data_IF_918555605224
#
_entry.id   IF_918555605224
#
_cell.length_a   1.000
_cell.length_b   1.000
_cell.length_c   1.000
_cell.angle_alpha   90.00
_cell.angle_beta   90.00
_cell.angle_gamma   90.00
#
_symmetry.space_group_name_H-M   'P 1'
#
loop_
_entity.id
_entity.type
_entity.pdbx_description
1 polymer ?
#
# COMPACT_ATOMS: atom_id res chain seq x y z
N UNK A 1 -10.51 5.73 24.74
CA UNK A 1 -10.91 6.07 23.13
C UNK A 1 -12.11 6.59 23.36
N UNK A 2 -11.97 7.67 21.95
CA UNK A 2 -13.16 8.24 22.03
C UNK A 2 -14.67 7.62 21.32
N UNK A 3 -16.00 8.31 21.04
CA UNK A 3 -16.82 7.70 20.62
C UNK A 3 -17.18 7.06 19.03
N UNK A 4 -15.95 7.44 18.26
CA UNK A 4 -15.63 7.12 17.07
C UNK A 4 -15.11 5.99 16.69
N UNK A 5 -14.69 5.37 17.96
CA UNK A 5 -13.64 4.15 17.60
C UNK A 5 -14.38 2.98 16.90
N UNK A 6 -15.28 2.89 16.66
CA UNK A 6 -16.33 1.46 16.35
C UNK A 6 -16.42 2.05 14.65
N UNK A 7 -16.70 3.38 14.94
CA UNK A 7 -16.59 4.02 13.03
C UNK A 7 -15.44 4.33 12.38
N UNK A 8 -13.93 3.95 12.92
CA UNK A 8 -12.59 4.27 12.90
C UNK A 8 -12.60 2.65 12.28
N UNK A 9 -12.95 1.55 13.19
CA UNK A 9 -12.78 0.80 13.29
C UNK A 9 -13.19 -0.30 11.64
N UNK A 10 -14.96 0.24 11.51
CA UNK A 10 -15.25 -0.40 10.28
C UNK A 10 -14.77 0.77 8.83
N UNK A 11 -14.32 1.93 8.71
CA UNK A 11 -13.78 2.32 7.63
C UNK A 11 -12.66 1.57 7.19
N UNK A 12 -11.71 1.31 8.56
CA UNK A 12 -10.32 0.48 8.24
C UNK A 12 -11.09 -1.07 7.65
N UNK A 13 -11.76 -1.47 8.31
CA UNK A 13 -12.31 -2.59 7.42
C UNK A 13 -12.96 -2.98 6.30
N UNK A 14 -13.49 -2.19 5.56
CA UNK A 14 -14.22 -1.56 4.34
C UNK A 14 -12.93 -1.62 3.52
N UNK A 15 -11.82 -0.94 3.41
CA UNK A 15 -10.80 -0.62 3.06
C UNK A 15 -9.84 -2.05 3.11
N UNK A 16 -9.98 -2.85 4.05
CA UNK A 16 -9.17 -3.92 3.72
C UNK A 16 -9.84 -5.32 3.25
N UNK A 17 -11.18 -5.21 3.60
CA UNK A 17 -11.80 -5.97 2.49
C UNK A 17 -11.76 -5.80 1.00
N UNK A 18 -11.64 -4.60 0.39
CA UNK A 18 -11.38 -4.39 -0.90
C UNK A 18 -9.80 -4.88 -0.77
N UNK A 19 -8.70 -4.18 -0.14
CA UNK A 19 -7.62 -5.11 -0.59
C UNK A 19 -7.44 -6.47 -0.79
N UNK A 20 -8.50 -7.13 0.43
CA UNK A 20 -7.62 -8.63 0.22
C UNK A 20 -8.57 -8.80 -1.14
N UNK A 21 -9.17 -8.64 -1.81
CA UNK A 21 -9.87 -9.26 -2.94
C UNK A 21 -9.42 -8.50 -4.13
N UNK A 22 -8.44 -7.31 -4.22
CA UNK A 22 -7.33 -6.99 -4.60
C UNK A 22 -6.39 -7.42 -5.10
N UNK A 23 -5.93 -8.43 -4.18
CA UNK A 23 -4.95 -8.72 -4.28
C UNK A 23 -4.76 -10.46 -3.93
N UNK A 24 -5.73 -11.01 -4.17
CA UNK A 24 -6.18 -12.33 -3.85
C UNK A 24 -5.53 -13.16 -4.62
N UNK A 25 -5.62 -13.20 -6.41
CA UNK A 25 -4.69 -13.95 -6.91
C UNK A 25 -2.95 -14.03 -6.62
N UNK A 26 -2.19 -14.60 -6.55
CA UNK A 26 -0.88 -14.78 -6.18
C UNK A 26 -0.06 -13.88 -7.48
N UNK A 27 0.83 -13.21 -7.03
CA UNK A 27 1.95 -12.32 -7.98
C UNK A 27 0.90 -11.42 -9.32
N UNK A 28 -0.43 -10.87 -8.52
CA UNK A 28 -0.73 -10.01 -9.07
C UNK A 28 -1.68 -8.99 -8.07
N UNK A 29 -1.39 -7.66 -8.42
CA UNK A 29 -2.52 -6.82 -7.75
C UNK A 29 -3.22 -5.48 -8.43
N UNK A 30 -4.69 -5.88 -7.72
CA UNK A 30 -5.32 -5.12 -8.64
C UNK A 30 -5.39 -3.64 -8.31
N UNK A 31 -5.36 -2.49 -9.09
CA UNK A 31 -4.75 -0.96 -8.56
C UNK A 31 -5.33 -0.16 -8.89
N UNK A 32 -6.42 -0.46 -10.05
CA UNK A 32 -7.29 0.68 -9.85
C UNK A 32 -8.81 0.01 -10.84
N UNK A 33 -10.18 0.34 -10.91
CA UNK A 33 -11.22 0.06 -11.41
C UNK A 33 -11.72 1.23 -11.63
N UNK A 34 -11.87 1.44 -13.17
CA UNK A 34 -12.51 2.81 -14.16
C UNK A 34 -11.44 3.53 -14.71
N UNK A 35 -12.18 3.76 -16.16
CA UNK A 35 -11.18 4.23 -16.72
C UNK A 35 -11.44 6.09 -16.35
N UNK A 36 -10.61 6.55 -15.97
CA UNK A 36 -10.89 8.40 -15.28
C UNK A 36 -11.47 9.10 -16.26
N UNK A 37 -11.06 9.12 -17.44
CA UNK A 37 -11.43 9.82 -18.42
C UNK A 37 -13.19 9.57 -18.55
N UNK A 38 -12.94 8.19 -18.43
CA UNK A 38 -14.78 8.13 -18.97
C UNK A 38 -15.97 8.54 -17.85
N UNK A 39 -14.98 7.99 -16.63
CA UNK A 39 -15.89 8.02 -15.38
C UNK A 39 -15.86 9.88 -14.37
N UNK A 40 -14.82 10.91 -14.99
CA UNK A 40 -14.71 12.30 -14.59
C UNK A 40 -15.62 12.79 -15.79
N UNK A 41 -15.91 12.55 -16.99
CA UNK A 41 -16.89 12.81 -18.08
C UNK A 41 -18.23 13.08 -17.93
N UNK A 42 -18.70 11.91 -16.65
CA UNK A 42 -20.21 11.47 -16.20
C UNK A 42 -20.41 12.55 -14.74
N UNK A 43 -21.48 13.17 -14.46
CA UNK A 43 -21.76 13.30 -13.38
C UNK A 43 -22.97 13.16 -13.20
N UNK A 44 -23.21 11.79 -12.06
CA UNK A 44 -24.01 11.17 -11.93
C UNK A 44 -24.60 10.62 -10.71
N UNK A 45 -25.43 10.36 -10.19
CA UNK A 45 -24.90 8.90 -8.52
C UNK A 45 -24.29 8.20 -9.28
N UNK A 46 -23.74 7.54 -8.51
CA UNK A 46 -22.32 6.40 -8.48
C UNK A 46 -23.31 4.68 -8.67
N UNK A 47 -24.77 4.78 -8.65
CA UNK A 47 -25.50 3.97 -8.53
C UNK A 47 -26.12 4.10 -9.42
N UNK A 48 -25.85 4.72 -10.37
CA UNK A 48 -26.45 5.10 -11.64
C UNK A 48 -25.65 4.41 -12.94
N UNK A 49 -24.25 4.61 -12.70
CA UNK A 49 -23.04 4.43 -13.43
C UNK A 49 -23.18 3.84 -14.52
N UNK A 50 -23.26 4.04 -15.92
CA UNK A 50 -22.80 2.91 -16.77
C UNK A 50 -21.77 3.33 -17.26
N UNK A 51 -20.60 3.88 -17.49
CA UNK A 51 -19.27 4.57 -17.38
C UNK A 51 -18.56 2.41 -17.49
N UNK A 52 -17.39 2.93 -18.43
CA UNK A 52 -16.62 1.74 -18.62
C UNK A 52 -15.77 1.51 -17.24
N UNK A 53 -15.86 0.37 -16.81
CA UNK A 53 -15.19 0.33 -15.30
C UNK A 53 -14.33 -0.58 -15.40
N UNK A 54 -13.07 -0.52 -16.34
CA UNK A 54 -11.85 -1.23 -16.55
C UNK A 54 -11.34 -1.45 -15.21
N UNK A 55 -10.46 -2.78 -15.31
CA UNK A 55 -9.83 -3.17 -14.18
C UNK A 55 -8.51 -3.41 -14.99
N UNK A 56 -7.36 -2.47 -14.10
CA UNK A 56 -6.12 -2.36 -14.14
C UNK A 56 -5.52 -3.12 -13.25
N UNK A 57 -4.46 -3.91 -13.59
CA UNK A 57 -3.50 -4.38 -12.49
C UNK A 57 -1.91 -4.39 -12.92
N UNK A 58 -0.95 -4.62 -11.71
CA UNK A 58 0.48 -5.04 -11.76
C UNK A 58 1.17 -6.72 -11.76
N UNK A 59 1.75 -6.95 -12.77
CA UNK A 59 1.89 -8.45 -12.24
C UNK A 59 3.68 -8.36 -12.38
N UNK A 60 3.82 -9.53 -12.61
CA UNK A 60 5.71 -9.67 -12.53
C UNK A 60 6.16 -9.21 -13.74
N UNK A 61 5.39 -9.17 -14.68
CA UNK A 61 5.68 -8.52 -16.34
C UNK A 61 5.58 -7.10 -16.45
N UNK A 62 4.99 -6.44 -15.27
CA UNK A 62 4.02 -4.82 -15.34
C UNK A 62 4.21 -4.99 -13.56
N UNK A 63 5.50 -4.64 -13.24
CA UNK A 63 5.65 -4.34 -12.04
C UNK A 63 4.93 -3.24 -11.60
N UNK A 64 5.21 -3.22 -9.49
CA UNK A 64 4.31 -1.55 -9.29
C UNK A 64 4.55 -1.86 -7.80
N UNK A 65 6.12 -1.63 -7.48
CA UNK A 65 6.79 -1.93 -6.43
C UNK A 65 6.04 -0.63 -5.21
N UNK A 66 5.26 0.47 -5.42
CA UNK A 66 5.19 1.01 -4.73
C UNK A 66 3.97 1.39 -4.61
N UNK A 67 2.79 1.38 -5.70
CA UNK A 67 1.35 0.82 -4.94
C UNK A 67 0.82 -0.85 -4.26
N UNK A 68 1.80 -1.60 -4.38
CA UNK A 68 2.24 -3.04 -3.83
C UNK A 68 2.84 -2.60 -2.51
N UNK A 69 3.81 -2.01 -2.00
CA UNK A 69 4.53 -1.17 -0.73
C UNK A 69 3.40 -0.38 -0.09
N UNK A 70 2.66 0.00 -0.43
CA UNK A 70 1.51 1.01 0.25
C UNK A 70 0.56 0.17 0.71
N UNK A 71 0.08 -0.96 -0.45
CA UNK A 71 -1.05 -1.69 -0.05
C UNK A 71 -0.62 -2.98 1.14
N UNK A 72 0.52 -3.61 1.10
CA UNK A 72 1.36 -3.82 2.13
C UNK A 72 1.54 -3.69 3.56
N UNK A 73 1.64 -2.26 3.56
CA UNK A 73 1.87 -1.35 4.77
C UNK A 73 0.38 -0.76 5.04
N UNK A 74 -0.66 -0.88 4.36
CA UNK A 74 -2.08 -0.71 4.85
C UNK A 74 -2.39 -2.04 6.08
N UNK A 75 -1.95 -3.19 4.90
CA UNK A 75 -2.61 -4.67 5.65
C UNK A 75 -1.73 -5.10 6.71
N UNK A 76 -0.76 -4.49 6.95
CA UNK A 76 0.37 -4.89 7.79
C UNK A 76 -0.41 -3.98 9.31
N UNK A 77 -0.67 -2.70 8.20
CA UNK A 77 -0.80 -1.56 10.00
C UNK A 77 -2.57 -2.22 10.28
N UNK A 78 -3.08 -2.53 9.20
CA UNK A 78 -4.39 -3.09 10.00
C UNK A 78 -4.41 -4.26 10.98
N UNK A 79 -3.61 -5.19 10.40
CA UNK A 79 -3.31 -6.57 11.41
C UNK A 79 -3.65 -6.22 12.98
N UNK A 80 -2.90 -4.49 13.06
CA UNK A 80 -2.32 -4.30 14.66
C UNK A 80 -3.77 -3.85 14.70
N UNK A 81 -4.72 -3.44 14.27
CA UNK A 81 -6.40 -2.94 15.01
C UNK A 81 -6.82 -4.10 14.98
N UNK A 82 -6.61 -4.93 14.32
CA UNK A 82 -7.64 -6.08 14.64
C UNK A 82 -6.99 -7.25 15.35
N UNK A 83 -5.86 -6.91 15.81
CA UNK A 83 -5.12 -8.07 17.00
C UNK A 83 -5.71 -8.59 17.64
N UNK A 84 -6.22 -8.02 18.74
CA UNK A 84 -7.28 -8.36 19.94
C UNK A 84 -8.70 -8.45 19.45
N UNK A 85 -9.67 -7.36 18.55
CA UNK A 85 -10.78 -7.34 18.04
C UNK A 85 -11.13 -8.22 17.08
N UNK A 86 -10.26 -9.14 16.11
CA UNK A 86 -10.88 -9.78 15.65
C UNK A 86 -9.16 -10.92 14.76
N UNK A 87 -8.49 -11.87 15.43
CA UNK A 87 -7.54 -12.67 15.67
C UNK A 87 -7.51 -13.06 14.07
N UNK A 88 -8.41 -13.86 13.97
CA UNK A 88 -8.57 -14.50 12.58
C UNK A 88 -8.18 -13.63 11.42
N UNK A 89 -8.75 -12.51 11.10
CA UNK A 89 -8.86 -11.51 10.00
C UNK A 89 -7.31 -10.45 10.41
N UNK A 90 -6.82 -10.27 11.75
CA UNK A 90 -5.56 -9.89 11.76
C UNK A 90 -4.46 -11.14 11.25
N UNK A 91 -4.58 -12.26 11.34
CA UNK A 91 -3.63 -13.40 10.86
C UNK A 91 -3.97 -12.76 8.73
N UNK A 92 -5.06 -13.10 8.82
CA UNK A 92 -5.41 -12.93 7.46
C UNK A 92 -4.52 -11.83 6.63
N UNK A 93 -4.95 -10.67 7.16
CA UNK A 93 -4.14 -9.15 6.85
C UNK A 93 -2.78 -9.56 6.74
N UNK A 94 -2.12 -9.91 7.91
CA UNK A 94 -0.68 -9.41 8.00
C UNK A 94 0.03 -10.54 7.17
N UNK A 95 -0.68 -12.13 6.41
CA UNK A 95 0.36 -12.98 5.90
C UNK A 95 -0.35 -12.23 4.47
N UNK A 96 -1.53 -11.49 3.93
CA UNK A 96 -1.04 -11.07 2.66
C UNK A 96 -0.44 -10.00 2.84
N UNK A 97 -0.29 -8.93 3.65
CA UNK A 97 0.73 -7.90 3.56
C UNK A 97 1.71 -8.58 3.46
N UNK A 98 2.92 -9.45 3.72
CA UNK A 98 3.62 -10.36 3.66
C UNK A 98 3.90 -10.96 2.13
N UNK A 99 2.71 -11.57 1.89
CA UNK A 99 2.79 -12.22 0.28
C UNK A 99 2.89 -10.92 -0.70
N UNK A 100 2.40 -9.42 -0.32
CA UNK A 100 2.15 -8.66 -1.44
C UNK A 100 3.70 -7.90 -1.61
N UNK A 101 4.12 -7.97 -0.09
CA UNK A 101 5.45 -6.25 -0.07
C UNK A 101 6.48 -7.88 -0.43
N UNK A 102 6.66 -9.29 -0.69
CA UNK A 102 7.18 -9.71 -1.01
C UNK A 102 7.74 -9.82 -2.85
N UNK A 103 6.02 -9.61 -3.30
CA UNK A 103 6.07 -9.42 -4.57
C UNK A 103 6.54 -7.74 -5.03
N UNK A 104 6.22 -6.68 -4.17
CA UNK A 104 6.88 -5.88 -4.54
C UNK A 104 8.33 -5.11 -4.53
N UNK A 105 9.05 -6.10 -3.60
CA UNK A 105 10.06 -6.17 -3.35
C UNK A 105 11.30 -6.87 -4.34
N UNK A 106 10.61 -8.53 -5.22
CA UNK A 106 11.11 -9.12 -5.86
C UNK A 106 10.98 -8.59 -7.41
N UNK A 107 9.75 -7.87 -7.49
CA UNK A 107 9.44 -7.13 -9.00
C UNK A 107 9.20 -5.88 -8.64
N UNK A 108 10.59 -5.25 -8.91
CA UNK A 108 10.75 -3.54 -8.67
C UNK A 108 10.50 -3.22 -10.07
N UNK A 109 9.53 -1.79 -9.67
CA UNK A 109 9.42 -0.71 -10.57
C UNK A 109 7.70 0.01 -10.13
N UNK A 110 7.95 1.24 -10.64
CA UNK A 110 7.14 1.93 -10.35
C UNK A 110 5.63 1.98 -11.01
N UNK A 111 4.54 1.73 -10.58
CA UNK A 111 3.29 1.25 -11.43
C UNK A 111 2.98 2.07 -12.26
N UNK A 112 3.29 3.12 -12.44
CA UNK A 112 2.63 3.91 -13.47
C UNK A 112 3.83 3.80 -14.91
N UNK A 113 5.00 3.44 -14.88
CA UNK A 113 5.86 3.20 -16.26
C UNK A 113 5.02 2.13 -16.56
N UNK A 114 3.96 0.84 -16.28
CA UNK A 114 3.40 0.21 -17.11
C UNK A 114 2.25 0.62 -17.36
N UNK A 115 1.61 1.38 -16.45
CA UNK A 115 0.20 2.19 -16.60
C UNK A 115 -0.73 3.33 -16.49
N UNK A 116 0.74 3.95 -17.40
CA UNK A 116 0.70 5.62 -17.30
C UNK A 116 -0.34 6.21 -18.11
N UNK A 117 -0.74 5.53 -19.32
CA UNK A 117 -2.41 5.89 -19.79
C UNK A 117 -3.01 5.85 -19.21
N UNK A 118 -3.01 4.94 -17.72
CA UNK A 118 -4.73 4.57 -17.14
C UNK A 118 -4.80 5.70 -15.98
N UNK A 119 -3.74 5.41 -15.36
CA UNK A 119 -3.18 6.70 -14.32
C UNK A 119 -2.80 8.02 -14.15
N UNK A 120 -2.19 8.52 -15.29
CA UNK A 120 -1.64 9.54 -15.29
C UNK A 120 -2.66 10.31 -16.07
N UNK A 121 -2.89 12.07 -15.48
CA UNK A 121 -2.22 12.47 -14.78
C UNK A 121 -2.82 12.63 -13.36
N UNK A 122 -3.75 11.50 -13.39
CA UNK A 122 -4.34 11.67 -11.78
C UNK A 122 -3.41 11.16 -10.93
N UNK A 123 -2.49 10.12 -10.42
CA UNK A 123 -1.45 9.65 -9.51
C UNK A 123 -0.37 8.56 -9.82
N UNK A 124 0.08 9.96 -10.90
CA UNK A 124 1.58 9.23 -11.43
C UNK A 124 2.39 9.25 -10.23
N UNK A 125 3.37 8.13 -10.23
CA UNK A 125 4.68 7.83 -9.61
C UNK A 125 5.65 9.40 -9.88
N UNK A 126 5.96 9.79 -9.02
CA UNK A 126 6.78 10.69 -8.91
C UNK A 126 8.07 10.64 -8.51
N UNK A 127 8.15 10.10 -7.30
CA UNK A 127 9.43 10.30 -6.16
C UNK A 127 10.00 8.51 -6.10
N UNK A 128 9.36 7.89 -7.23
CA UNK A 128 9.60 6.85 -7.07
C UNK A 128 9.07 5.28 -6.00
N UNK A 129 9.12 4.24 -5.97
CA UNK A 129 8.87 3.34 -5.09
C UNK A 129 10.19 2.95 -3.82
N UNK A 130 10.87 3.41 -3.79
CA UNK A 130 12.19 3.07 -2.79
C UNK A 130 11.51 3.55 -1.48
N UNK A 131 10.22 4.77 -0.99
CA UNK A 131 10.31 4.86 0.30
C UNK A 131 8.86 3.91 0.68
N UNK A 132 8.32 3.72 -1.01
CA UNK A 132 7.02 2.48 -0.24
C UNK A 132 8.00 1.29 0.01
N UNK A 133 8.44 0.64 -0.12
CA UNK A 133 9.74 -0.52 -0.28
C UNK A 133 9.93 -0.58 1.57
N UNK A 134 10.31 0.39 2.00
CA UNK A 134 11.05 1.01 2.89
C UNK A 134 10.00 0.99 4.39
N UNK A 135 8.70 2.08 3.91
CA UNK A 135 6.90 1.98 4.59
C UNK A 135 6.75 0.70 4.67
N UNK A 136 6.67 0.07 3.89
CA UNK A 136 5.65 -1.54 3.98
C UNK A 136 6.96 -2.29 4.95
N UNK A 137 8.38 -2.66 4.86
CA UNK A 137 9.19 -2.98 5.77
C UNK A 137 8.86 -2.89 6.88
N UNK A 138 8.90 -1.25 7.64
CA UNK A 138 8.58 -0.78 8.90
C UNK A 138 7.13 -1.14 9.26
N UNK A 139 6.22 -1.17 8.54
CA UNK A 139 4.79 -1.84 9.18
C UNK A 139 4.63 -3.06 9.29
N UNK A 140 5.30 -4.15 7.94
CA UNK A 140 5.44 -5.15 8.55
C UNK A 140 6.65 -5.55 9.77
N UNK A 141 7.60 -5.17 10.10
CA UNK A 141 8.46 -5.27 11.40
C UNK A 141 7.43 -5.18 12.27
N UNK A 142 6.66 -3.80 12.18
CA UNK A 142 6.25 -3.53 13.40
C UNK A 142 4.61 -4.50 13.67
N UNK A 143 4.30 -5.11 12.74
CA UNK A 143 2.96 -5.82 12.75
C UNK A 143 3.31 -6.84 13.46
N UNK A 144 4.68 -7.56 13.09
CA UNK A 144 5.12 -9.43 13.11
C UNK A 144 6.07 -9.50 14.22
N UNK A 145 6.94 -8.17 14.34
CA UNK A 145 7.78 -8.19 14.96
C UNK A 145 9.18 -9.35 14.70
N UNK A 146 9.15 -9.76 13.78
CA UNK A 146 10.33 -10.51 12.72
C UNK A 146 11.59 -9.38 12.39
N UNK A 147 12.65 -10.00 12.65
CA UNK A 147 13.92 -9.38 12.55
C UNK A 147 14.02 -9.71 11.43
N UNK A 148 13.90 -10.00 9.85
CA UNK A 148 13.84 -10.19 8.63
C UNK A 148 13.98 -8.65 8.22
N UNK A 149 12.49 -8.16 8.70
CA UNK A 149 12.03 -6.55 8.07
C UNK A 149 12.96 -5.21 8.93
N UNK A 150 13.35 -5.58 9.87
CA UNK A 150 14.59 -4.84 10.50
C UNK A 150 15.31 -4.76 9.82
N UNK A 151 16.68 -6.08 9.52
CA UNK A 151 17.70 -6.23 8.64
C UNK A 151 17.37 -5.47 7.28
N UNK A 152 15.88 -5.44 6.56
CA UNK A 152 15.91 -5.19 5.33
C UNK A 152 15.50 -3.60 5.80
N UNK A 153 15.27 -3.14 6.83
CA UNK A 153 15.26 -1.32 6.64
C UNK A 153 16.83 -0.68 6.67
N UNK A 154 17.73 -1.91 7.84
CA UNK A 154 18.73 -0.95 8.11
C UNK A 154 19.64 -1.13 6.94
N UNK A 155 19.31 -2.73 5.51
CA UNK A 155 20.51 -3.01 4.66
C UNK A 155 19.83 -1.52 3.82
N UNK A 156 18.68 -1.36 3.45
CA UNK A 156 18.48 -0.57 1.96
C UNK A 156 18.08 0.92 2.80
N UNK A 157 18.29 1.66 3.77
CA UNK A 157 18.02 3.07 4.68
C UNK A 157 18.39 3.86 3.39
N UNK A 158 19.98 3.50 3.23
CA UNK A 158 20.63 4.39 2.47
C UNK A 158 20.35 4.14 1.09
N UNK A 159 20.24 2.77 0.37
CA UNK A 159 20.19 2.82 -0.79
C UNK A 159 18.83 3.43 -1.31
N UNK A 160 18.22 2.69 -0.55
CA UNK A 160 16.33 3.81 -0.62
C UNK A 160 15.81 5.24 -0.26
N UNK A 161 17.16 5.94 -0.30
CA UNK A 161 17.26 7.36 -0.14
C UNK A 161 16.42 7.82 1.02
N UNK A 162 16.41 6.92 2.33
CA UNK A 162 16.04 7.30 3.74
C UNK A 162 15.94 8.70 4.12
N UNK A 163 17.29 8.92 3.37
CA UNK A 163 18.14 10.65 4.28
C UNK A 163 17.91 11.51 3.35
N UNK A 164 16.95 11.39 2.20
CA UNK A 164 16.56 12.72 1.74
C UNK A 164 15.63 12.88 2.19
N UNK A 165 15.71 14.28 2.85
CA UNK A 165 15.02 15.31 3.30
C UNK A 165 13.45 16.38 2.84
N UNK A 166 12.81 15.09 2.65
CA UNK A 166 11.22 15.81 2.05
C UNK A 166 10.37 15.95 2.89
N UNK A 167 10.16 17.29 3.61
CA UNK A 167 9.68 17.86 4.72
C UNK A 167 8.22 17.57 4.23
N UNK A 168 7.33 16.58 3.66
CA UNK A 168 6.21 16.28 3.20
C UNK A 168 5.98 14.79 3.32
N UNK A 169 4.94 14.42 4.18
CA UNK A 169 4.06 12.78 4.14
C UNK A 169 2.91 13.33 3.03
N UNK A 170 2.67 12.31 2.25
CA UNK A 170 1.79 12.33 1.48
C UNK A 170 1.28 10.76 0.55
N UNK A 171 0.79 10.72 -0.49
CA UNK A 171 -0.07 9.58 -0.82
C UNK A 171 1.37 9.26 -2.09
N UNK A 172 2.48 9.70 -2.26
CA UNK A 172 3.69 9.73 -2.97
C UNK A 172 4.56 9.74 -2.57
N UNK A 173 4.68 10.14 -1.37
CA UNK A 173 6.04 10.36 -0.23
C UNK A 173 5.96 9.49 1.12
N UNK A 174 6.59 8.94 1.34
CA UNK A 174 6.48 8.34 3.03
C UNK A 174 7.96 8.83 3.50
N UNK A 175 9.11 9.43 3.14
CA UNK A 175 9.84 9.69 3.48
C UNK A 175 9.86 10.41 5.47
N UNK A 176 9.19 10.83 5.64
CA UNK A 176 8.88 12.16 6.86
C UNK A 176 8.35 10.72 7.82
N UNK A 177 7.56 10.11 7.05
CA UNK A 177 6.74 8.83 8.16
C UNK A 177 7.63 7.66 8.27
N UNK A 178 8.87 7.54 7.36
CA UNK A 178 9.82 6.25 7.71
C UNK A 178 10.33 6.60 8.94
N UNK A 179 10.84 7.98 9.25
CA UNK A 179 11.77 8.58 9.99
C UNK A 179 11.76 8.86 11.30
N UNK A 180 9.95 8.58 11.06
CA UNK A 180 9.39 8.63 13.15
C UNK A 180 9.12 7.68 12.94
N UNK A 181 9.36 6.37 12.24
CA UNK A 181 8.72 4.86 12.82
C UNK A 181 10.13 4.41 12.84
N UNK A 182 11.31 4.52 12.07
CA UNK A 182 12.48 3.94 12.05
C UNK A 182 12.76 4.28 13.90
N UNK A 183 13.05 5.55 14.07
CA UNK A 183 13.75 6.71 15.15
C UNK A 183 13.17 5.57 16.41
N UNK A 184 11.46 4.94 16.50
CA UNK A 184 10.78 4.21 17.14
C UNK A 184 11.41 2.48 17.19
N UNK A 185 12.01 1.99 16.21
CA UNK A 185 12.07 0.55 16.36
C UNK A 185 14.27 0.38 16.34
N UNK A 186 14.85 1.34 15.90
CA UNK A 186 16.57 1.56 16.85
C UNK A 186 16.40 1.54 18.22
N UNK A 187 15.48 1.88 18.81
CA UNK A 187 15.54 1.40 20.26
C UNK A 187 14.88 0.67 20.74
#
# INVERSE_FOLDING_TARGET
MGPELKNTVKAVKWSTDYLLKATEKPGVVYVQVGDAYSDHSCWERPEDMDTLRTVYKIDNAHPGSDVAGETAAALAAASIVFRKRDPAYSRLLLNRAIRVFNFADKHRGAYSSSLHSAVCPFYCDVNGYQDELLWGAVWLHKASRKRVYREYIVKNEVVLRAGDTINEFGWDNKHAGINVLISKVQN
#
